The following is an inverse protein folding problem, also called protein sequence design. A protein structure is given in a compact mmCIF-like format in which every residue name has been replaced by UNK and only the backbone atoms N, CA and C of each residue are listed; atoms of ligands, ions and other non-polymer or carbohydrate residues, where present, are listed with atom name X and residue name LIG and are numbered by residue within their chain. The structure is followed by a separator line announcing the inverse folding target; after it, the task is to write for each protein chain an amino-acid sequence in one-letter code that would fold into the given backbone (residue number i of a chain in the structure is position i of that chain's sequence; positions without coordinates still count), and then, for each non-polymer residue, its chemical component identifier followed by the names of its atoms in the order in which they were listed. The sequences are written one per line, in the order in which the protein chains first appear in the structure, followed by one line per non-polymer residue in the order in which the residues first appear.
data_IF_993515982996
#
_entry.id   IF_993515982996
#
_cell.length_a   1.000
_cell.length_b   1.000
_cell.length_c   1.000
_cell.angle_alpha   90.00
_cell.angle_beta   90.00
_cell.angle_gamma   90.00
#
_symmetry.space_group_name_H-M   'P 1'
#
loop_
_entity.id
_entity.type
_entity.pdbx_description
1 polymer ?
#
# COMPACT_ATOMS: atom_id res chain seq x y z
N UNK A 1 -10.88 -16.66 -16.26
CA UNK A 1 -10.44 -18.02 -15.91
C UNK A 1 -8.93 -17.76 -14.61
N UNK A 2 -8.40 -18.06 -13.70
CA UNK A 2 -7.43 -17.81 -13.05
C UNK A 2 -6.20 -18.61 -14.00
N UNK A 3 -5.17 -17.79 -13.83
CA UNK A 3 -3.87 -18.34 -14.42
C UNK A 3 -3.42 -19.72 -14.08
N UNK A 4 -3.10 -20.62 -14.81
CA UNK A 4 -2.61 -22.03 -14.17
C UNK A 4 -1.22 -21.79 -13.61
N UNK A 5 -1.09 -22.76 -12.59
CA UNK A 5 0.64 -22.89 -11.96
C UNK A 5 1.75 -22.82 -13.34
N UNK A 6 1.37 -23.32 -14.46
CA UNK A 6 2.54 -23.41 -15.12
C UNK A 6 2.85 -21.79 -15.97
N UNK A 7 1.68 -21.04 -16.37
CA UNK A 7 1.27 -19.82 -16.76
C UNK A 7 2.29 -18.24 -15.69
N UNK A 8 1.84 -18.94 -14.45
CA UNK A 8 2.21 -18.27 -12.97
C UNK A 8 3.65 -18.64 -13.02
N UNK A 9 4.03 -19.76 -12.87
CA UNK A 9 5.56 -20.04 -13.22
C UNK A 9 6.48 -19.71 -13.72
N UNK A 10 6.10 -19.48 -15.33
CA UNK A 10 7.05 -18.94 -16.22
C UNK A 10 7.17 -17.77 -16.28
N UNK A 11 5.70 -16.70 -15.63
CA UNK A 11 6.03 -15.27 -15.49
C UNK A 11 7.08 -14.38 -14.28
N UNK A 12 6.78 -15.69 -12.94
CA UNK A 12 7.89 -15.47 -11.92
C UNK A 12 9.53 -15.57 -12.70
N UNK A 13 9.80 -16.79 -13.83
CA UNK A 13 10.73 -17.86 -14.08
C UNK A 13 11.71 -15.84 -15.37
N UNK A 14 10.44 -15.39 -15.90
CA UNK A 14 10.79 -14.18 -16.60
C UNK A 14 10.68 -12.65 -15.57
N UNK A 15 10.37 -12.52 -14.46
CA UNK A 15 10.53 -11.68 -13.93
C UNK A 15 11.76 -11.77 -13.02
N UNK A 16 12.80 -12.33 -13.24
CA UNK A 16 14.07 -12.25 -12.55
C UNK A 16 14.79 -11.22 -12.93
N UNK A 17 15.23 -10.49 -11.90
CA UNK A 17 16.12 -9.28 -12.66
C UNK A 17 17.55 -9.64 -13.07
N UNK A 18 18.00 -9.42 -14.42
CA UNK A 18 19.22 -9.77 -14.64
C UNK A 18 19.44 -8.79 -16.17
N UNK A 19 20.80 -8.46 -15.72
CA UNK A 19 21.33 -7.92 -17.25
C UNK A 19 20.99 -8.50 -18.78
N UNK A 20 20.91 -7.59 -19.34
CA UNK A 20 20.61 -8.60 -21.16
C UNK A 20 21.36 -9.94 -21.42
N UNK A 21 20.93 -10.75 -21.69
CA UNK A 21 21.90 -12.19 -21.89
C UNK A 21 22.46 -12.46 -20.56
N UNK A 22 22.47 -11.95 -19.14
CA UNK A 22 23.36 -12.44 -18.24
C UNK A 22 22.63 -13.25 -17.57
N UNK A 23 22.94 -13.63 -16.42
CA UNK A 23 22.69 -14.21 -15.10
C UNK A 23 21.69 -13.71 -14.38
N UNK A 24 20.70 -14.44 -13.42
CA UNK A 24 20.04 -13.92 -12.65
C UNK A 24 20.45 -13.15 -11.52
N UNK A 25 20.13 -11.62 -11.10
CA UNK A 25 20.90 -11.37 -9.91
C UNK A 25 20.11 -11.17 -8.86
N UNK A 26 20.68 -12.26 -7.90
CA UNK A 26 19.41 -12.38 -7.16
C UNK A 26 18.79 -11.50 -5.80
N UNK A 27 19.90 -10.38 -5.55
CA UNK A 27 19.48 -9.47 -4.57
C UNK A 27 18.55 -8.54 -4.77
N UNK A 28 18.78 -8.31 -6.17
CA UNK A 28 17.20 -7.68 -6.87
C UNK A 28 15.75 -8.34 -7.06
N UNK A 29 15.73 -9.83 -6.41
CA UNK A 29 14.77 -10.44 -6.57
C UNK A 29 13.98 -10.62 -8.11
N UNK A 30 12.79 -10.65 -8.09
CA UNK A 30 11.65 -10.50 -9.34
C UNK A 30 10.27 -9.70 -9.28
N UNK A 31 10.35 -9.08 -10.81
CA UNK A 31 8.79 -8.43 -10.97
C UNK A 31 7.51 -9.46 -11.39
N UNK A 32 7.39 -9.21 -10.59
CA UNK A 32 5.45 -9.67 -11.46
C UNK A 32 4.25 -8.87 -11.75
N UNK A 33 3.77 -8.70 -13.27
CA UNK A 33 2.77 -8.02 -13.31
C UNK A 33 1.53 -8.22 -13.67
N UNK A 34 0.19 -8.20 -13.41
CA UNK A 34 -1.03 -8.33 -14.58
C UNK A 34 -1.72 -7.29 -14.21
N UNK A 35 -2.62 -7.28 -15.60
CA UNK A 35 -3.85 -6.15 -15.90
C UNK A 35 -4.57 -6.58 -15.97
N UNK A 36 -5.87 -5.88 -16.84
CA UNK A 36 -7.49 -6.40 -16.66
C UNK A 36 -7.79 -5.90 -18.33
N UNK A 37 -6.42 -5.41 -19.18
CA UNK A 37 -6.36 -5.15 -20.28
C UNK A 37 -7.94 -4.60 -21.04
N UNK A 38 -7.86 -2.85 -19.52
CA UNK A 38 -8.27 -2.03 -20.29
C UNK A 38 -7.71 -0.46 -20.88
N UNK A 39 -8.14 0.56 -21.27
CA UNK A 39 -7.33 1.21 -21.71
C UNK A 39 -6.39 2.30 -20.63
N UNK A 40 -5.23 3.24 -20.94
CA UNK A 40 -4.90 3.78 -20.38
C UNK A 40 -5.72 4.77 -19.21
N UNK A 41 -5.25 4.82 -18.32
CA UNK A 41 -6.40 5.26 -17.13
C UNK A 41 -7.61 4.72 -16.32
N UNK A 42 -8.16 3.86 -17.20
CA UNK A 42 -8.97 3.11 -17.21
C UNK A 42 -8.89 1.12 -16.60
N UNK A 43 -7.33 0.89 -16.51
CA UNK A 43 -6.94 -0.14 -16.51
C UNK A 43 -6.74 -0.59 -14.69
N UNK A 44 -6.72 -1.59 -14.23
CA UNK A 44 -6.58 -2.16 -13.01
C UNK A 44 -4.97 -3.13 -13.20
N UNK A 45 -4.08 -2.85 -12.89
CA UNK A 45 -2.52 -3.24 -12.56
C UNK A 45 -2.18 -3.72 -11.00
N UNK A 46 -1.67 -5.14 -10.94
CA UNK A 46 -1.05 -5.44 -9.95
C UNK A 46 0.19 -5.62 -10.18
N UNK A 47 1.44 -5.23 -9.66
CA UNK A 47 2.51 -5.67 -9.32
C UNK A 47 3.24 -5.71 -8.21
N UNK A 48 4.03 -7.04 -8.41
CA UNK A 48 5.24 -6.95 -6.63
C UNK A 48 6.22 -7.34 -7.30
N UNK A 49 6.89 -7.07 -6.30
CA UNK A 49 8.57 -6.58 -6.31
C UNK A 49 8.69 -7.95 -4.98
N UNK A 50 9.26 -8.54 -5.27
CA UNK A 50 9.59 -9.94 -4.28
C UNK A 50 11.46 -10.57 -4.46
N UNK A 51 11.61 -11.01 -3.21
CA UNK A 51 12.96 -11.57 -3.21
C UNK A 51 13.78 -11.05 -3.25
N UNK A 52 13.68 -9.53 -3.01
CA UNK A 52 14.92 -8.50 -2.99
C UNK A 52 15.69 -8.40 -1.41
N UNK A 53 16.45 -8.45 -1.10
CA UNK A 53 17.40 -7.76 -0.18
C UNK A 53 18.69 -6.94 0.15
N UNK A 54 18.67 -6.23 -0.46
CA UNK A 54 19.87 -5.07 -0.89
C UNK A 54 18.94 -3.59 -1.05
N UNK A 55 18.15 -3.22 -1.30
CA UNK A 55 17.56 -2.20 -1.76
C UNK A 55 16.13 -1.70 -2.09
N UNK A 56 15.43 -2.97 -2.23
CA UNK A 56 14.05 -2.85 -2.52
C UNK A 56 13.42 -3.11 -1.47
N UNK A 57 12.47 -2.94 -0.80
CA UNK A 57 10.87 -3.47 -0.38
C UNK A 57 10.26 -4.31 -0.95
N UNK A 58 10.18 -5.67 -0.47
CA UNK A 58 9.29 -6.40 -0.93
C UNK A 58 7.74 -5.71 -1.19
N UNK A 59 7.34 -5.52 -1.86
CA UNK A 59 5.82 -4.79 -2.01
C UNK A 59 5.00 -5.28 -3.17
N UNK A 60 4.08 -5.54 -3.10
CA UNK A 60 2.57 -4.95 -4.18
C UNK A 60 1.99 -4.17 -4.10
N UNK A 61 1.95 -3.50 -4.86
CA UNK A 61 1.34 -2.60 -5.69
C UNK A 61 -0.15 -2.95 -6.25
N UNK A 62 -1.64 -2.60 -6.48
CA UNK A 62 -2.09 -2.16 -6.74
C UNK A 62 -2.69 -0.84 -7.72
N UNK A 63 -2.60 -0.66 -8.58
CA UNK A 63 -2.97 0.73 -9.53
C UNK A 63 -4.34 0.82 -9.46
N UNK A 64 -5.17 1.77 -9.51
CA UNK A 64 -6.76 1.53 -9.73
C UNK A 64 -6.63 3.04 -10.75
N UNK A 65 -7.83 2.82 -11.53
CA UNK A 65 -7.95 3.65 -12.58
C UNK A 65 -8.14 5.07 -11.53
N UNK A 66 -7.62 6.27 -12.80
CA UNK A 66 -7.80 7.70 -12.57
C UNK A 66 -8.71 8.49 -12.77
N UNK A 67 -9.23 8.15 -13.94
CA UNK A 67 -10.63 8.79 -14.48
C UNK A 67 -11.76 7.30 -15.15
N UNK A 68 -13.06 7.96 -15.59
CA UNK A 68 -14.00 7.57 -15.91
C UNK A 68 -14.90 6.69 -14.97
N UNK A 69 -15.78 5.94 -15.15
CA UNK A 69 -17.02 5.70 -14.55
C UNK A 69 -16.27 3.95 -13.34
N UNK A 70 -15.58 3.48 -14.11
CA UNK A 70 -14.47 2.24 -13.21
C UNK A 70 -13.81 3.58 -12.01
N UNK A 71 -13.35 4.44 -12.25
CA UNK A 71 -13.05 5.38 -11.09
C UNK A 71 -13.18 5.66 -10.35
N UNK A 72 -14.99 6.22 -10.55
CA UNK A 72 -15.84 6.84 -9.98
C UNK A 72 -16.25 5.74 -9.03
N UNK A 73 -16.47 4.23 -9.69
CA UNK A 73 -16.97 3.04 -8.70
C UNK A 73 -16.16 2.35 -7.84
N UNK A 74 -14.55 2.77 -8.15
CA UNK A 74 -13.55 1.86 -7.04
C UNK A 74 -13.00 2.67 -5.97
N UNK A 75 -13.16 4.08 -6.52
CA UNK A 75 -12.49 5.06 -5.86
C UNK A 75 -13.33 5.40 -4.32
N UNK A 76 -13.93 4.43 -4.11
CA UNK A 76 -14.82 5.10 -2.51
C UNK A 76 -13.89 4.09 -1.10
N UNK A 77 -14.37 4.27 -0.08
CA UNK A 77 -13.45 4.30 0.95
C UNK A 77 -14.09 2.74 1.55
N UNK A 78 -15.28 2.06 1.03
CA UNK A 78 -15.54 0.46 1.11
C UNK A 78 -14.85 -0.13 0.34
N UNK A 79 -14.29 0.22 -0.81
CA UNK A 79 -13.92 -0.33 -1.85
C UNK A 79 -12.26 -0.41 -1.85
N UNK A 80 -12.09 0.52 -1.07
CA UNK A 80 -10.76 0.95 -0.50
C UNK A 80 -10.21 -0.32 0.69
N UNK A 81 -11.13 0.00 1.37
CA UNK A 81 -11.19 -0.96 3.00
C UNK A 81 -11.00 -2.70 2.19
N UNK A 82 -11.97 -2.99 1.56
CA UNK A 82 -11.89 -4.38 0.76
C UNK A 82 -10.57 -4.38 0.64
N UNK A 83 -10.12 -4.04 -0.68
CA UNK A 83 -9.18 -4.02 -1.42
C UNK A 83 -7.58 -4.22 -0.38
N UNK A 84 -7.52 -3.32 0.67
CA UNK A 84 -6.52 -3.27 1.56
C UNK A 84 -6.74 -4.32 2.63
N UNK A 85 -8.02 -4.84 2.83
CA UNK A 85 -8.46 -5.98 3.91
C UNK A 85 -7.63 -7.31 2.90
N UNK A 86 -8.37 -7.36 1.70
CA UNK A 86 -7.96 -8.62 0.67
C UNK A 86 -6.40 -8.52 0.87
N UNK A 87 -5.40 -7.79 0.43
CA UNK A 87 -4.16 -7.37 0.01
C UNK A 87 -3.31 -7.76 1.13
N UNK A 88 -4.18 -7.52 2.53
CA UNK A 88 -3.52 -7.99 3.57
C UNK A 88 -3.62 -9.47 4.06
N UNK A 89 -4.16 -9.79 3.85
CA UNK A 89 -4.78 -11.54 3.67
C UNK A 89 -4.05 -12.16 3.41
N UNK A 90 -3.59 -11.56 1.81
CA UNK A 90 -3.09 -12.08 0.42
C UNK A 90 -1.93 -12.61 0.97
N UNK A 91 -0.88 -11.09 1.24
CA UNK A 91 0.46 -10.73 0.98
C UNK A 91 1.09 -10.98 2.45
N UNK A 92 -0.02 -10.41 3.45
CA UNK A 92 0.67 -10.29 4.98
C UNK A 92 1.86 -9.54 5.13
N UNK A 93 1.45 -8.49 4.51
CA UNK A 93 2.56 -7.13 4.74
C UNK A 93 3.25 -6.46 5.98
N UNK A 94 3.61 -6.06 6.27
CA UNK A 94 4.22 -5.10 7.86
C UNK A 94 3.13 -4.06 7.66
N UNK A 95 2.47 -2.94 6.16
CA UNK A 95 1.97 -2.24 6.10
C UNK A 95 1.48 -1.90 5.18
N UNK A 96 0.62 -1.62 4.74
CA UNK A 96 -0.35 -1.67 3.35
C UNK A 96 -1.07 0.27 3.53
N UNK A 97 -0.91 0.68 1.94
CA UNK A 97 -1.64 2.05 1.90
C UNK A 97 -2.58 2.50 1.07
N UNK A 98 -3.55 2.70 0.90
CA UNK A 98 -4.32 3.12 -0.19
C UNK A 98 -4.51 4.77 -0.18
N UNK A 99 -3.62 5.27 -1.20
CA UNK A 99 -3.59 6.75 -1.42
C UNK A 99 -3.65 7.35 -2.16
N UNK A 100 -3.88 8.78 -3.24
CA UNK A 100 -3.20 8.90 -4.21
C UNK A 100 -1.60 9.71 -4.57
N UNK A 101 -1.68 9.86 -5.44
CA UNK A 101 0.03 10.78 -5.99
C UNK A 101 -0.18 11.86 -5.00
N UNK A 102 -0.52 12.57 -5.28
CA UNK A 102 -1.10 14.17 -4.56
C UNK A 102 -0.60 14.12 -3.32
N UNK A 103 -1.26 13.42 -2.39
CA UNK A 103 -1.06 12.72 -0.87
C UNK A 103 0.26 12.38 -0.79
N UNK A 104 0.94 11.28 -1.79
CA UNK A 104 2.35 10.98 -1.58
C UNK A 104 2.85 12.13 -1.63
N UNK A 105 2.79 12.63 -2.87
CA UNK A 105 4.30 13.79 -2.94
C UNK A 105 4.02 15.20 -1.81
N UNK A 106 3.12 15.12 -0.97
CA UNK A 106 2.32 16.12 0.21
C UNK A 106 3.36 15.76 1.45
N UNK A 107 3.62 14.10 1.32
CA UNK A 107 4.16 13.36 2.78
C UNK A 107 5.47 13.41 2.51
N UNK A 108 5.69 13.32 0.89
CA UNK A 108 7.35 13.48 0.79
C UNK A 108 7.74 14.19 0.50
N UNK A 109 7.28 15.56 0.38
CA UNK A 109 7.51 17.43 0.75
C UNK A 109 7.87 17.41 2.55
N UNK A 110 7.17 16.95 3.51
CA UNK A 110 6.81 16.80 4.55
C UNK A 110 8.21 16.12 5.33
N UNK A 111 8.88 15.30 4.31
CA UNK A 111 10.04 14.42 5.12
C UNK A 111 9.68 13.14 5.75
N UNK A 112 8.04 12.88 5.52
CA UNK A 112 7.83 11.38 5.96
C UNK A 112 7.94 10.43 5.56
N UNK A 113 9.08 9.49 6.39
CA UNK A 113 10.19 8.56 4.57
C UNK A 113 9.64 7.12 5.72
N UNK A 114 9.31 6.92 6.75
CA UNK A 114 9.34 5.45 6.76
C UNK A 114 7.71 5.04 6.71
N UNK A 115 6.69 4.60 7.33
CA UNK A 115 5.15 4.67 6.72
C UNK A 115 4.47 5.20 5.97
N UNK A 116 3.64 5.88 5.42
CA UNK A 116 2.61 6.43 4.81
C UNK A 116 1.61 6.40 5.43
N UNK A 117 0.79 7.36 5.38
CA UNK A 117 -0.81 7.45 5.93
C UNK A 117 -1.33 7.29 5.07
N UNK A 118 -2.03 6.73 4.49
CA UNK A 118 -2.87 6.99 3.34
C UNK A 118 -5.05 7.14 3.66
N UNK A 119 -5.39 7.33 3.02
CA UNK A 119 -7.02 7.12 3.29
C UNK A 119 -7.04 6.29 4.08
N UNK A 120 -6.89 5.03 3.53
CA UNK A 120 -7.01 3.99 4.07
C UNK A 120 -5.52 3.42 4.32
N UNK A 121 -5.41 2.52 5.60
CA UNK A 121 -3.67 2.15 5.97
C UNK A 121 -4.45 0.98 6.82
N UNK A 122 -3.40 -0.08 6.47
CA UNK A 122 -3.40 -1.19 6.85
C UNK A 122 -1.84 -1.72 8.01
N UNK A 123 -2.22 -1.91 9.21
CA UNK A 123 -0.86 -1.79 10.18
C UNK A 123 -0.58 -3.38 10.50
N UNK A 124 0.14 -4.21 10.66
CA UNK A 124 0.27 -5.48 11.07
C UNK A 124 0.62 -5.89 12.38
N UNK A 125 -0.32 -6.71 13.01
CA UNK A 125 -0.31 -6.43 14.50
C UNK A 125 1.10 -6.29 15.45
N UNK A 126 1.73 -6.85 15.18
CA UNK A 126 3.32 -6.88 15.27
C UNK A 126 3.83 -5.75 15.77
N UNK A 127 3.42 -4.54 14.94
CA UNK A 127 3.60 -2.94 14.77
C UNK A 127 3.71 -2.53 16.09
N UNK A 128 2.39 -3.11 16.64
CA UNK A 128 1.50 -2.66 18.10
C UNK A 128 -0.03 -2.27 17.64
N UNK A 129 -0.62 -1.80 18.85
CA UNK A 129 -1.83 -1.09 18.91
C UNK A 129 -2.16 -0.14 18.47
N UNK A 130 -2.93 -0.14 17.71
CA UNK A 130 -3.56 1.39 16.77
C UNK A 130 -4.41 2.28 18.72
N UNK A 131 -3.88 3.02 18.93
CA UNK A 131 -4.24 4.03 20.04
C UNK A 131 -5.51 4.63 19.87
N UNK A 132 -6.82 5.25 20.12
CA UNK A 132 -8.01 5.88 19.52
C UNK A 132 -7.99 6.79 19.11
N UNK A 133 -8.62 6.70 18.46
CA UNK A 133 -8.13 8.01 16.79
C UNK A 133 -9.23 8.80 16.76
N UNK A 134 -9.41 9.98 16.58
CA UNK A 134 -10.49 11.01 16.47
C UNK A 134 -11.73 10.72 15.05
N UNK A 135 -12.98 10.72 15.45
CA UNK A 135 -14.03 11.13 14.72
C UNK A 135 -13.48 11.63 12.91
N UNK A 136 -13.69 11.87 11.79
CA UNK A 136 -14.55 10.62 11.75
C UNK A 136 -13.50 9.31 11.41
N UNK A 137 -12.42 8.95 12.35
CA UNK A 137 -11.30 7.86 11.91
C UNK A 137 -12.08 6.66 12.01
N UNK A 138 -12.54 5.54 11.61
CA UNK A 138 -12.87 4.15 11.82
C UNK A 138 -11.56 3.33 11.80
N UNK A 139 -11.75 2.58 12.77
CA UNK A 139 -10.79 1.36 13.16
C UNK A 139 -11.30 -0.12 13.14
N UNK A 140 -11.21 -0.50 11.72
CA UNK A 140 -11.45 -2.08 12.10
C UNK A 140 -10.43 -3.68 12.20
N UNK A 141 -10.74 -4.42 12.38
CA UNK A 141 -9.25 -5.50 12.44
C UNK A 141 -9.71 -5.87 11.48
N UNK A 142 -8.19 -6.66 10.54
CA UNK A 142 -8.28 -7.84 10.40
C UNK A 142 -7.46 -9.27 10.55
N UNK A 143 -8.95 -9.61 11.06
CA UNK A 143 -8.26 -11.46 11.60
C UNK A 143 -7.50 -11.07 13.07
N UNK A 144 -6.65 -11.93 12.91
CA UNK A 144 -5.63 -12.09 13.82
C UNK A 144 -4.27 -11.29 13.00
N UNK A 145 -4.59 -10.69 11.80
CA UNK A 145 -3.28 -10.38 11.00
C UNK A 145 -2.65 -8.61 11.85
N UNK A 146 -3.82 -8.10 11.71
CA UNK A 146 -3.54 -6.31 11.59
C UNK A 146 -4.92 -5.63 12.06
N UNK A 147 -4.55 -4.12 11.62
CA UNK A 147 -5.70 -3.31 11.94
C UNK A 147 -5.98 -2.42 10.46
N UNK A 148 -7.06 -2.27 10.23
CA UNK A 148 -7.37 -0.86 9.20
C UNK A 148 -7.39 -0.12 9.93
N UNK A 149 -6.92 1.15 9.27
CA UNK A 149 -7.16 2.91 9.80
C UNK A 149 -7.91 3.48 8.31
N UNK A 150 -9.36 4.18 8.73
CA UNK A 150 -9.88 4.74 7.40
C UNK A 150 -10.23 6.04 7.91
N UNK A 151 -9.93 6.92 7.64
CA UNK A 151 -9.62 8.67 7.40
C UNK A 151 -10.92 9.00 7.64
N UNK A 152 -11.70 9.12 6.52
CA UNK A 152 -13.24 9.63 6.24
C UNK A 152 -13.64 8.41 5.27
N UNK A 153 -15.06 8.66 5.89
CA UNK A 153 -15.59 7.47 4.60
C UNK A 153 -16.52 8.07 3.34
N UNK A 154 -16.17 9.52 2.82
CA UNK A 154 -16.32 10.25 2.00
C UNK A 154 -14.64 10.49 1.25
N UNK A 155 -14.84 10.43 0.45
CA UNK A 155 -13.84 10.53 -0.57
C UNK A 155 -12.42 11.45 -0.20
N UNK A 156 -11.18 11.09 0.62
CA UNK A 156 -10.43 11.75 0.95
C UNK A 156 -9.79 12.64 -0.20
N UNK A 157 -9.12 13.66 -0.46
CA UNK A 157 -8.50 15.12 -1.06
C UNK A 157 -7.80 16.04 -0.49
N UNK A 158 -6.50 15.97 -0.95
CA UNK A 158 -5.76 16.77 -0.68
C UNK A 158 -6.09 18.45 -0.53
N UNK A 159 -7.07 18.39 -1.36
CA UNK A 159 -7.78 19.74 -1.84
C UNK A 159 -8.46 20.66 -0.29
N UNK A 160 -9.04 19.20 0.33
CA UNK A 160 -9.86 19.76 1.41
C UNK A 160 -8.89 19.75 2.56
N UNK A 161 -8.82 21.00 3.25
CA UNK A 161 -7.85 21.05 3.88
C UNK A 161 -8.16 20.48 5.23
N UNK A 162 -9.34 20.14 5.65
CA UNK A 162 -10.07 19.35 6.68
C UNK A 162 -9.44 17.93 6.94
N UNK A 163 -9.39 17.37 5.68
CA UNK A 163 -8.91 16.09 5.07
C UNK A 163 -7.15 15.80 5.32
N UNK A 164 -6.68 17.08 4.99
CA UNK A 164 -5.35 16.84 5.23
C UNK A 164 -4.73 17.15 6.94
N UNK A 165 -5.71 17.92 7.71
CA UNK A 165 -5.81 18.44 9.08
C UNK A 165 -5.87 16.80 9.89
N UNK A 166 -7.00 16.19 9.58
CA UNK A 166 -7.40 14.99 10.27
C UNK A 166 -6.04 14.38 9.75
N UNK A 167 -5.49 13.91 8.52
CA UNK A 167 -4.50 13.15 8.32
C UNK A 167 -3.06 13.39 9.31
N UNK A 168 -2.60 14.27 9.55
CA UNK A 168 -1.84 14.66 10.29
C UNK A 168 -1.58 14.98 11.64
N UNK A 169 -3.47 14.65 12.32
CA UNK A 169 -3.61 14.04 13.43
C UNK A 169 -3.47 12.97 14.24
N UNK A 170 -3.92 12.35 12.69
CA UNK A 170 -3.48 10.47 13.23
C UNK A 170 -2.57 10.54 12.96
N UNK A 171 -1.76 10.60 11.78
CA UNK A 171 -0.08 10.32 11.96
C UNK A 171 0.60 10.68 13.36
N UNK A 172 0.37 12.23 13.77
CA UNK A 172 0.93 12.27 15.29
C UNK A 172 0.56 11.36 16.10
N UNK A 173 -0.51 10.83 16.84
CA UNK A 173 -1.04 9.68 17.42
C UNK A 173 -0.04 8.66 17.04
N UNK A 174 -0.75 7.99 16.07
CA UNK A 174 0.28 6.80 15.46
C UNK A 174 2.12 6.85 16.02
N UNK A 175 2.46 8.53 15.17
CA UNK A 175 3.68 8.36 15.57
C UNK A 175 4.12 8.10 17.04
N UNK A 176 3.51 8.85 18.25
CA UNK A 176 3.40 8.91 19.73
C UNK A 176 3.19 7.64 19.84
N UNK A 177 2.31 6.24 19.10
CA UNK A 177 2.14 4.99 19.61
C UNK A 177 3.20 4.04 19.49
N UNK A 178 4.18 4.93 18.94
CA UNK A 178 5.58 4.19 18.34
C UNK A 178 4.94 3.15 16.62
N UNK A 179 4.20 3.27 16.05
CA UNK A 179 3.33 2.78 14.63
C UNK A 179 3.82 3.37 13.17
N UNK A 180 4.11 4.34 13.21
CA UNK A 180 5.25 5.47 12.38
C UNK A 180 6.56 4.84 12.05
N UNK A 181 7.19 3.92 12.02
CA UNK A 181 8.33 3.86 12.28
C UNK A 181 8.55 2.18 11.37
N UNK A 182 10.02 2.29 10.88
CA UNK A 182 10.21 0.69 9.96
C UNK A 182 10.70 -0.04 11.52
N UNK A 183 10.51 -1.42 12.10
CA UNK A 183 11.26 -2.36 12.41
C UNK A 183 12.66 -2.10 11.94
N UNK A 184 13.40 -1.82 12.88
CA UNK A 184 15.23 -1.45 12.07
C UNK A 184 15.58 -0.03 11.52
N UNK A 185 14.95 1.18 11.81
CA UNK A 185 15.58 2.30 11.93
C UNK A 185 15.99 2.29 12.99
N UNK A 186 17.37 2.39 13.43
CA UNK A 186 18.22 2.52 14.81
C UNK A 186 18.18 4.04 14.90
N UNK A 187 17.74 4.56 15.95
CA UNK A 187 17.97 6.21 16.32
C UNK A 187 19.52 6.77 16.48
N UNK A 188 20.15 5.91 15.91
CA UNK A 188 21.46 6.70 15.97
C UNK A 188 22.17 5.84 14.19
N UNK A 189 21.72 6.63 13.59
CA UNK A 189 21.94 7.11 12.21
C UNK A 189 22.77 8.21 12.16
#
# INVERSE_FOLDING_TARGET
MPPDLPTLTEAFRRGVNREPGGPPIERLGLVLSAYNDGPPGELVSVSTHCGAYERNNNVCVLSLPSKGESAERLITASMLTDVARSMALAWEPDWAVAMSHAHRDLQDAEGESDIWLGWVTYLSRHLGTVPPLPAPVRIEPVEDKGTLIILTPERFTVANPEHVALARRVRELLARAGLMRRAGADPRG
#
